data_IF_343281665574
#
_entry.id   IF_343281665574
#
_cell.length_a   1.000
_cell.length_b   1.000
_cell.length_c   1.000
_cell.angle_alpha   90.00
_cell.angle_beta   90.00
_cell.angle_gamma   90.00
#
_symmetry.space_group_name_H-M   'P 1'
#
loop_
_entity.id
_entity.type
_entity.pdbx_description
1 polymer ?
#
# COMPACT_ATOMS: atom_id res chain seq x y z
N UNK A 1 -21.64 -6.19 2.70
CA UNK A 1 -20.77 -7.14 2.55
C UNK A 1 -20.05 -6.24 1.17
N UNK A 2 -18.40 -7.27 1.61
CA UNK A 2 -17.70 -7.00 0.51
C UNK A 2 -17.94 -8.03 -0.81
N UNK A 3 -17.84 -7.38 -2.08
CA UNK A 3 -17.66 -8.53 -3.13
C UNK A 3 -16.74 -9.54 -3.19
N UNK A 4 -17.51 -10.79 -3.75
CA UNK A 4 -16.46 -11.94 -2.88
C UNK A 4 -15.49 -11.85 -4.04
N UNK A 5 -15.05 -10.83 -5.67
CA UNK A 5 -13.99 -10.91 -5.68
C UNK A 5 -13.23 -10.51 -4.82
N UNK A 6 -13.22 -8.95 -4.35
CA UNK A 6 -11.83 -8.49 -3.54
C UNK A 6 -11.53 -9.33 -2.43
N UNK A 7 -12.68 -9.89 -1.87
CA UNK A 7 -12.05 -11.19 -0.67
C UNK A 7 -10.61 -12.45 -1.25
N UNK A 8 -11.33 -12.83 -2.56
CA UNK A 8 -10.21 -13.61 -3.12
C UNK A 8 -8.70 -12.93 -3.50
N UNK A 9 -9.08 -11.83 -4.15
CA UNK A 9 -7.86 -11.07 -4.10
C UNK A 9 -6.97 -10.52 -2.26
N UNK A 10 -7.28 -10.11 -1.58
CA UNK A 10 -7.27 -10.14 -0.29
C UNK A 10 -6.17 -11.60 0.00
N UNK A 11 -7.56 -12.81 -0.42
CA UNK A 11 -7.08 -14.04 0.26
C UNK A 11 -5.45 -14.37 -0.32
N UNK A 12 -5.31 -14.12 -1.73
CA UNK A 12 -4.17 -14.43 -2.47
C UNK A 12 -3.31 -13.33 -2.15
N UNK A 13 -2.71 -12.34 -1.84
CA UNK A 13 -2.10 -11.32 -1.04
C UNK A 13 -1.66 -11.95 0.14
N UNK A 14 -2.60 -12.82 0.76
CA UNK A 14 -2.20 -13.41 2.13
C UNK A 14 -1.40 -14.46 2.16
N UNK A 15 -1.21 -15.38 0.84
CA UNK A 15 -0.13 -15.86 0.39
C UNK A 15 1.20 -15.85 0.09
N UNK A 16 1.15 -14.67 -0.17
CA UNK A 16 2.74 -13.89 -0.55
C UNK A 16 3.85 -14.29 0.80
N UNK A 17 4.52 -14.54 0.54
CA UNK A 17 6.10 -14.71 1.30
C UNK A 17 6.17 -13.36 2.13
N UNK A 18 6.00 -13.04 3.46
CA UNK A 18 6.37 -12.06 4.17
C UNK A 18 5.52 -11.16 4.83
N UNK A 19 3.90 -11.16 3.71
CA UNK A 19 2.59 -10.56 4.16
C UNK A 19 2.20 -11.35 5.67
N UNK A 20 2.18 -10.36 6.61
CA UNK A 20 1.70 -10.82 7.58
C UNK A 20 0.07 -10.98 7.90
N UNK A 21 -0.36 -9.67 7.70
CA UNK A 21 -1.93 -9.00 7.75
C UNK A 21 -1.99 -7.84 7.03
N UNK A 22 -3.52 -7.77 6.69
CA UNK A 22 -4.20 -6.62 5.92
C UNK A 22 -5.20 -6.22 6.67
N UNK A 23 -4.71 -4.45 6.35
CA UNK A 23 -6.85 -3.85 6.37
C UNK A 23 -6.99 -3.03 5.16
N UNK A 24 -8.30 -3.36 4.85
CA UNK A 24 -9.19 -2.51 3.79
C UNK A 24 -9.48 -1.65 4.21
N UNK A 25 -9.20 -0.29 3.93
CA UNK A 25 -9.20 0.96 4.15
C UNK A 25 -10.74 1.19 3.71
N UNK A 26 -11.17 2.20 4.53
CA UNK A 26 -12.42 2.69 3.71
C UNK A 26 -12.49 4.33 3.04
N UNK A 27 -13.52 4.81 2.66
CA UNK A 27 -12.79 6.05 2.03
C UNK A 27 -12.74 7.37 3.03
N UNK A 28 -12.81 7.44 3.50
CA UNK A 28 -12.48 8.77 5.13
C UNK A 28 -11.00 8.06 5.11
N UNK A 29 -10.87 7.36 5.67
CA UNK A 29 -9.42 6.71 6.18
C UNK A 29 -8.33 6.93 4.59
N UNK A 30 -8.39 6.45 3.27
CA UNK A 30 -8.46 6.71 2.49
C UNK A 30 -7.56 8.30 2.10
N UNK A 31 -8.97 8.84 2.30
CA UNK A 31 -8.95 10.46 2.34
C UNK A 31 -7.93 11.22 3.61
N UNK A 32 -7.88 10.62 4.70
CA UNK A 32 -7.15 11.37 5.63
C UNK A 32 -5.60 10.72 5.69
N UNK A 33 -5.46 9.58 5.03
CA UNK A 33 -3.99 9.53 4.28
C UNK A 33 -3.46 10.77 2.99
N UNK A 34 -4.51 10.59 1.94
CA UNK A 34 -3.86 11.66 0.96
C UNK A 34 -3.48 13.01 1.57
N UNK A 35 -4.19 13.73 2.78
CA UNK A 35 -4.36 14.83 3.53
C UNK A 35 -3.08 15.14 4.01
N UNK A 36 -2.89 13.86 4.42
CA UNK A 36 -1.40 13.69 5.54
C UNK A 36 -0.14 13.03 4.88
N UNK A 37 0.05 12.48 3.97
CA UNK A 37 1.15 12.23 3.15
C UNK A 37 1.97 12.93 2.36
N UNK A 38 3.14 12.75 2.38
CA UNK A 38 4.22 13.83 1.30
C UNK A 38 3.53 13.94 -0.17
N UNK A 39 3.78 15.09 -0.67
CA UNK A 39 2.84 15.43 -2.01
C UNK A 39 4.05 14.61 -2.86
N UNK A 40 5.34 14.13 -2.49
CA UNK A 40 5.89 13.70 -3.26
C UNK A 40 6.26 12.06 -3.48
N UNK A 41 5.38 11.87 -2.60
CA UNK A 41 5.33 10.27 -2.10
C UNK A 41 3.73 9.83 -3.42
N UNK A 42 4.09 9.88 -4.69
CA UNK A 42 3.27 9.96 -5.81
C UNK A 42 2.22 9.09 -5.44
N UNK A 43 3.21 6.95 -5.35
CA UNK A 43 2.48 6.02 -4.94
C UNK A 43 1.73 5.85 -4.02
N UNK A 44 1.63 6.61 -3.12
CA UNK A 44 0.53 6.34 -1.82
C UNK A 44 -0.25 7.28 -2.68
N UNK A 45 -0.14 8.36 -2.48
CA UNK A 45 -1.24 9.31 -3.19
C UNK A 45 -2.07 8.92 -4.41
N UNK A 46 -1.06 7.82 -5.41
CA UNK A 46 -2.29 7.13 -6.47
C UNK A 46 -3.04 5.91 -6.17
N UNK A 47 -2.26 5.04 -5.01
CA UNK A 47 -2.95 4.13 -4.02
C UNK A 47 -4.19 4.60 -3.77
N UNK A 48 -4.17 5.44 -2.78
CA UNK A 48 -5.48 5.92 -2.10
C UNK A 48 -6.74 6.65 -3.15
N UNK A 49 -6.62 6.71 -4.05
CA UNK A 49 -7.34 7.22 -5.20
C UNK A 49 -8.12 5.80 -5.98
N UNK A 50 -7.82 4.62 -5.90
CA UNK A 50 -8.15 3.25 -6.77
C UNK A 50 -9.53 3.21 -5.85
N UNK A 51 -10.27 2.36 -6.51
CA UNK A 51 -11.54 1.42 -5.60
C UNK A 51 -11.60 1.42 -4.78
N UNK A 52 -10.76 0.48 -4.48
CA UNK A 52 -10.23 -0.25 -3.01
C UNK A 52 -8.58 0.24 -3.03
N UNK A 53 -8.55 -0.16 -1.57
CA UNK A 53 -6.83 0.49 -1.13
C UNK A 53 -6.15 -0.17 0.03
N UNK A 54 -5.61 -1.21 0.38
CA UNK A 54 -5.33 -2.01 0.93
C UNK A 54 -4.06 -1.72 1.75
N UNK A 55 -3.56 -2.01 3.05
CA UNK A 55 -2.75 -1.44 3.54
C UNK A 55 -2.42 -2.98 4.46
N UNK A 56 -1.64 -3.57 3.82
CA UNK A 56 -0.48 -4.98 4.33
C UNK A 56 0.48 -4.85 4.91
N UNK A 57 0.78 -5.31 5.80
CA UNK A 57 1.76 -5.86 6.87
C UNK A 57 3.02 -6.61 6.79
N UNK A 58 4.45 -6.11 6.30
CA UNK A 58 5.33 -7.17 6.19
C UNK A 58 5.91 -7.30 7.10
N UNK A 59 6.89 -8.54 7.16
CA UNK A 59 7.95 -8.37 7.75
C UNK A 59 9.39 -7.67 7.11
N UNK A 60 10.19 -8.61 7.57
CA UNK A 60 11.86 -8.75 7.17
C UNK A 60 12.24 -9.57 5.90
N UNK A 61 11.11 -10.98 5.72
CA UNK A 61 11.38 -12.04 4.54
C UNK A 61 10.58 -11.22 3.34
N UNK A 62 9.94 -9.99 3.68
CA UNK A 62 9.30 -9.21 2.02
C UNK A 62 10.32 -9.19 0.94
N UNK A 63 9.94 -9.43 0.11
CA UNK A 63 10.59 -9.15 -1.54
C UNK A 63 11.43 -8.27 -1.32
N UNK A 64 12.70 -7.70 -2.54
CA UNK A 64 13.05 -6.53 -2.20
C UNK A 64 12.03 -5.93 -3.87
N UNK A 65 11.56 -4.43 -4.13
CA UNK A 65 11.17 -4.50 -4.54
C UNK A 65 11.26 -4.40 -6.30
N UNK A 66 10.18 -4.47 -7.41
CA UNK A 66 10.72 -5.44 -8.76
C UNK A 66 11.23 -3.94 -9.41
N UNK A 67 10.67 -2.44 -8.50
CA UNK A 67 11.94 -1.31 -9.90
C UNK A 67 12.38 -0.26 -8.68
N UNK A 68 12.90 0.62 -9.30
CA UNK A 68 12.90 1.41 -8.21
C UNK A 68 12.02 2.46 -7.93
N UNK A 69 11.85 2.40 -6.33
CA UNK A 69 11.18 3.11 -5.46
C UNK A 69 11.76 4.42 -4.55
N UNK A 70 12.65 4.92 -5.16
CA UNK A 70 13.55 6.60 -5.41
C UNK A 70 13.74 7.14 -6.59
N UNK A 71 13.15 7.63 -7.02
CA UNK A 71 13.26 8.92 -8.62
C UNK A 71 13.87 10.69 -7.68
N UNK A 72 15.09 10.68 -8.85
CA UNK A 72 15.43 12.21 -8.46
C UNK A 72 14.41 12.81 -9.88
N UNK A 73 13.55 13.90 -9.23
CA UNK A 73 12.80 14.83 -11.05
C UNK A 73 12.95 15.73 -10.47
N UNK A 74 13.65 16.64 -11.48
CA UNK A 74 13.95 17.86 -11.81
C UNK A 74 14.92 18.76 -10.24
N UNK A 75 15.72 18.10 -9.49
CA UNK A 75 16.69 18.30 -7.97
C UNK A 75 15.22 17.64 -6.92
N UNK A 76 14.17 17.17 -7.80
CA UNK A 76 13.23 17.06 -5.72
C UNK A 76 12.99 15.68 -5.66
N UNK A 77 13.55 14.91 -4.85
CA UNK A 77 12.87 13.27 -4.76
C UNK A 77 11.58 12.92 -4.63
N UNK A 78 11.35 11.93 -5.45
CA UNK A 78 9.89 11.30 -5.46
C UNK A 78 10.17 9.63 -5.60
N UNK A 79 8.89 9.72 -4.94
CA UNK A 79 8.59 8.11 -4.72
C UNK A 79 7.35 7.57 -5.52
N UNK A 80 7.72 7.08 -6.52
CA UNK A 80 6.94 7.22 -7.88
C UNK A 80 5.86 5.56 -7.47
N UNK A 81 4.95 5.40 -8.25
CA UNK A 81 3.62 4.21 -8.07
C UNK A 81 4.53 3.05 -8.51
N UNK A 82 4.40 2.33 -7.95
CA UNK A 82 5.20 0.81 -8.00
C UNK A 82 4.17 -0.46 -8.32
N UNK A 83 4.28 -1.12 -9.60
CA UNK A 83 3.71 -2.40 -9.81
C UNK A 83 3.63 -3.09 -8.90
N UNK A 84 2.23 -4.17 -8.76
CA UNK A 84 2.10 -4.87 -8.05
C UNK A 84 1.48 -6.30 -8.71
N UNK A 85 2.45 -6.98 -9.37
CA UNK A 85 1.75 -7.62 -10.55
C UNK A 85 1.48 -8.87 -9.72
N UNK A 86 2.01 -9.14 -8.50
CA UNK A 86 0.64 -10.53 -8.02
C UNK A 86 -0.50 -10.32 -7.65
N UNK A 87 -1.10 -9.07 -7.81
CA UNK A 87 -2.55 -8.85 -7.47
C UNK A 87 -3.12 -8.99 -9.38
N UNK A 88 -4.12 -10.22 -8.74
CA UNK A 88 -4.76 -10.39 -10.07
C UNK A 88 -5.87 -9.32 -10.14
N UNK A 89 -5.78 -7.78 -10.07
CA UNK A 89 -6.17 -6.94 -10.63
C UNK A 89 -6.51 -5.72 -11.43
N UNK A 90 -6.95 -4.58 -11.83
CA UNK A 90 -6.63 -3.54 -12.95
C UNK A 90 -5.93 -2.32 -11.94
N UNK A 91 -4.88 -1.39 -12.48
CA UNK A 91 -4.36 -0.23 -12.35
C UNK A 91 -3.78 -1.13 -10.71
N UNK A 92 -2.94 -1.97 -10.63
CA UNK A 92 -2.28 -2.00 -9.69
C UNK A 92 -1.42 -0.91 -8.89
N UNK A 93 -1.04 -0.80 -7.83
CA UNK A 93 -0.68 0.64 -7.43
C UNK A 93 -0.14 -0.10 -5.98
N UNK A 94 1.68 0.05 -5.78
CA UNK A 94 1.52 -0.18 -4.52
C UNK A 94 2.63 0.90 -4.11
N UNK A 95 2.97 1.57 -2.96
CA UNK A 95 3.68 2.25 -2.28
C UNK A 95 4.11 2.22 -0.82
N UNK A 96 5.37 2.53 0.04
CA UNK A 96 5.33 2.65 1.24
C UNK A 96 5.20 3.91 1.47
N UNK A 97 4.11 4.05 2.99
CA UNK A 97 3.70 5.41 3.38
C UNK A 97 4.88 5.97 3.97
N UNK A 98 4.95 7.20 3.92
CA UNK A 98 5.80 8.22 4.36
C UNK A 98 5.54 7.86 6.09
N UNK A 99 6.38 8.31 7.20
CA UNK A 99 6.21 7.99 8.39
C UNK A 99 5.18 8.65 9.41
N UNK A 100 4.15 9.33 9.30
CA UNK A 100 3.00 10.14 9.19
C UNK A 100 1.74 9.16 9.02
N UNK A 101 1.72 8.63 7.88
CA UNK A 101 0.86 8.09 7.48
C UNK A 101 1.06 6.73 8.00
N UNK A 102 2.48 5.85 7.94
CA UNK A 102 2.97 4.66 8.52
C UNK A 102 2.32 4.21 10.30
N UNK A 103 2.91 5.27 11.14
CA UNK A 103 2.37 5.62 12.52
C UNK A 103 0.68 5.36 12.78
N UNK A 104 0.14 6.35 11.50
CA UNK A 104 -1.63 6.47 11.59
C UNK A 104 -2.18 5.20 11.59
N UNK A 105 -1.45 4.55 10.34
CA UNK A 105 -1.50 3.06 10.12
C UNK A 105 -1.60 1.91 10.90
N UNK A 106 -0.18 1.70 11.63
CA UNK A 106 0.18 1.38 12.85
C UNK A 106 -0.87 0.88 13.88
N UNK A 107 -1.54 2.33 14.08
CA UNK A 107 -3.08 2.39 14.75
C UNK A 107 -3.98 1.03 14.72
N UNK A 108 -3.86 1.26 13.37
CA UNK A 108 -5.48 0.51 12.91
C UNK A 108 -4.96 -0.91 12.79
N UNK A 109 -3.98 -1.12 12.13
CA UNK A 109 -3.39 -2.68 11.66
C UNK A 109 -2.58 -3.20 12.80
N UNK A 110 -2.26 -2.68 14.00
CA UNK A 110 -1.17 -3.50 14.95
C UNK A 110 0.20 -4.14 14.40
N UNK A 111 0.95 -3.08 13.98
CA UNK A 111 2.61 -3.70 13.80
C UNK A 111 3.37 -3.99 14.86
N UNK A 112 4.20 -4.66 14.43
CA UNK A 112 5.00 -5.76 15.82
C UNK A 112 6.16 -5.44 15.30
N UNK A 113 7.44 -5.91 15.92
CA UNK A 113 8.72 -5.83 15.67
C UNK A 113 9.24 -5.01 14.52
N UNK A 114 9.72 -5.59 13.38
CA UNK A 114 10.67 -5.55 12.58
C UNK A 114 9.31 -5.14 11.40
N UNK A 115 7.95 -5.50 11.17
CA UNK A 115 6.90 -5.21 10.18
C UNK A 115 7.22 -3.54 10.19
N UNK A 116 6.77 -3.29 8.52
CA UNK A 116 6.43 -2.45 7.91
C UNK A 116 4.71 -2.90 7.19
N UNK A 117 4.33 -1.13 6.84
CA UNK A 117 3.17 -1.05 5.57
C UNK A 117 3.24 -0.92 4.94
N UNK A 118 2.60 -1.38 3.71
CA UNK A 118 2.62 -1.38 2.15
C UNK A 118 1.33 -0.84 2.14
N UNK A 119 1.10 0.08 1.11
CA UNK A 119 -0.34 0.13 0.43
C UNK A 119 -0.61 -0.33 -1.13
N UNK A 120 -1.63 -0.44 -1.33
CA UNK A 120 -2.20 -1.18 -2.49
C UNK A 120 -3.25 -0.88 -2.73
N UNK A 121 -3.15 0.37 -4.22
CA UNK A 121 -4.47 0.87 -4.38
C UNK A 121 -4.96 -0.42 -6.08
N UNK A 122 -6.04 -0.69 -6.01
CA UNK A 122 -6.61 -1.26 -7.16
C UNK A 122 -7.71 -1.32 -7.70
N UNK A 123 -8.35 -1.55 -9.07
CA UNK A 123 -9.61 -1.47 -9.26
C UNK A 123 -10.58 -2.86 -10.08
N UNK A 124 -11.79 -3.29 -9.75
CA UNK A 124 -12.14 -4.24 -9.99
C UNK A 124 -13.05 -4.34 -11.40
#
# INVERSE_FOLDING_TARGET
MEPTEIKHIIHAMLQLQGITRYYLLNKEEARAIEEMEDPFNLGVLEAVKHQYCVCLVHDSSWRIPTQSIVKKINGEIVFPPVAFPEVPAKNVVSSSPGMKVHEYLCKRVRVEGDEATLLIGFDL
#
